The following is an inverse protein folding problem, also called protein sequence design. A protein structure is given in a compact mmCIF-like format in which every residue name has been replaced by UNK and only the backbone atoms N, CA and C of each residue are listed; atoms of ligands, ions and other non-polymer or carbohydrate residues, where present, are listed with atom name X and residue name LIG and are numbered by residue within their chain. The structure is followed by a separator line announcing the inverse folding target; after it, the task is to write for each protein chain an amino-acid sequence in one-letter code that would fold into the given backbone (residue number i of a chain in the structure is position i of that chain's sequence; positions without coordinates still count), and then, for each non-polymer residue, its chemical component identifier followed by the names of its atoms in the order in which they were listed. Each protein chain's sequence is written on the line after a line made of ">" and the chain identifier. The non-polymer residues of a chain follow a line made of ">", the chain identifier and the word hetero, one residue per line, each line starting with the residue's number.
data_IF_759993119065
#
_entry.id   IF_759993119065
#
_cell.length_a   1.000
_cell.length_b   1.000
_cell.length_c   1.000
_cell.angle_alpha   90.00
_cell.angle_beta   90.00
_cell.angle_gamma   90.00
#
_symmetry.space_group_name_H-M   'P 1'
#
loop_
_entity.id
_entity.type
_entity.pdbx_description
1 polymer ?
#
# COMPACT_ATOMS: atom_id res chain seq x y z
N UNK A 1 -24.77 12.81 -22.09
CA UNK A 1 -23.78 11.43 -21.43
C UNK A 1 -22.24 11.73 -21.55
N UNK A 2 -22.10 13.48 -21.89
CA UNK A 2 -20.72 13.79 -21.99
C UNK A 2 -20.11 14.31 -20.63
N UNK A 3 -21.10 14.97 -19.78
CA UNK A 3 -20.37 15.57 -18.61
C UNK A 3 -19.83 14.76 -17.44
N UNK A 4 -19.96 12.90 -17.74
CA UNK A 4 -19.59 12.09 -16.91
C UNK A 4 -17.98 11.94 -17.19
N UNK A 5 -17.69 11.82 -18.47
CA UNK A 5 -16.53 11.52 -19.61
C UNK A 5 -16.01 12.50 -18.86
N UNK A 6 -15.83 13.63 -19.16
CA UNK A 6 -15.00 15.17 -18.86
C UNK A 6 -14.96 14.81 -17.36
N UNK A 7 -15.69 14.35 -16.30
CA UNK A 7 -15.22 14.43 -14.89
C UNK A 7 -14.81 13.26 -14.53
N UNK A 8 -14.84 11.88 -15.18
CA UNK A 8 -13.83 11.39 -15.30
C UNK A 8 -11.99 11.50 -15.93
N UNK A 9 -11.72 12.48 -16.71
CA UNK A 9 -10.98 13.09 -17.50
C UNK A 9 -10.31 13.80 -16.20
N UNK A 10 -9.38 13.80 -15.32
CA UNK A 10 -8.17 14.13 -14.92
C UNK A 10 -8.64 14.79 -13.88
N UNK A 11 -9.08 14.08 -12.44
CA UNK A 11 -8.87 14.81 -11.18
C UNK A 11 -7.12 14.13 -10.90
N UNK A 12 -6.53 15.13 -11.22
CA UNK A 12 -4.93 15.15 -10.96
C UNK A 12 -5.28 15.11 -9.52
N UNK A 13 -5.05 14.00 -9.05
CA UNK A 13 -5.10 14.25 -7.37
C UNK A 13 -3.36 13.92 -7.36
N UNK A 14 -3.73 14.50 -5.55
CA UNK A 14 -2.59 15.04 -5.04
C UNK A 14 -1.44 13.96 -4.59
N UNK A 15 -0.28 13.98 -5.98
CA UNK A 15 0.61 12.83 -5.53
C UNK A 15 0.53 12.38 -4.34
N UNK A 16 0.52 13.34 -3.29
CA UNK A 16 0.95 13.25 -1.73
C UNK A 16 0.37 12.43 -1.24
N UNK A 17 -1.38 12.01 -1.20
CA UNK A 17 -2.53 11.70 -0.96
C UNK A 17 -2.23 9.85 -1.60
N UNK A 18 -1.54 10.27 -2.63
CA UNK A 18 -1.31 8.34 -3.40
C UNK A 18 -0.49 7.82 -2.57
N UNK A 19 0.64 8.66 -2.72
CA UNK A 19 1.88 7.97 -1.66
C UNK A 19 1.40 7.85 -0.16
N UNK A 20 0.62 8.27 0.34
CA UNK A 20 0.43 8.22 1.83
C UNK A 20 -0.84 6.91 1.88
N UNK A 21 -1.97 6.74 1.21
CA UNK A 21 -2.82 6.12 1.14
C UNK A 21 -1.78 4.52 0.86
N UNK A 22 -1.28 4.49 -0.24
CA UNK A 22 -0.42 3.56 -0.76
C UNK A 22 0.45 2.54 0.65
N UNK A 23 0.70 3.91 1.69
CA UNK A 23 2.05 3.38 2.57
C UNK A 23 0.84 2.54 3.74
N UNK A 24 -0.04 3.45 4.07
CA UNK A 24 -1.34 2.82 4.68
C UNK A 24 -1.46 1.54 3.93
N UNK A 25 -1.90 1.22 3.14
CA UNK A 25 -2.49 0.07 2.49
C UNK A 25 -1.45 -1.18 2.54
N UNK A 26 -0.11 -0.78 2.20
CA UNK A 26 0.93 -1.38 2.20
C UNK A 26 1.17 -2.10 3.53
N UNK A 27 1.27 -1.36 4.69
CA UNK A 27 1.14 -1.18 5.70
C UNK A 27 0.09 -2.68 6.75
N UNK A 28 -1.31 -2.03 6.18
CA UNK A 28 -2.15 -2.95 6.69
C UNK A 28 -2.51 -4.56 5.92
N UNK A 29 -1.62 -4.14 4.59
CA UNK A 29 -1.87 -5.52 4.09
C UNK A 29 -0.50 -6.91 4.91
N UNK A 30 1.05 -5.86 5.01
CA UNK A 30 1.56 -6.04 5.34
C UNK A 30 1.70 -6.98 6.79
N UNK A 31 0.25 -6.35 7.60
CA UNK A 31 -0.30 -6.89 8.71
C UNK A 31 -1.11 -8.01 8.65
N UNK A 32 -1.87 -8.05 7.52
CA UNK A 32 -2.33 -9.15 7.25
C UNK A 32 -1.54 -10.37 7.00
N UNK A 33 -0.58 -10.24 6.28
CA UNK A 33 0.61 -11.25 5.92
C UNK A 33 1.58 -11.96 7.15
N UNK A 34 1.89 -10.90 8.10
CA UNK A 34 2.50 -11.24 9.28
C UNK A 34 1.73 -11.82 10.64
N UNK A 35 0.10 -11.87 9.94
CA UNK A 35 -0.63 -12.11 11.38
C UNK A 35 -0.55 -13.67 10.93
N UNK A 36 -1.20 -13.91 9.32
CA UNK A 36 -1.11 -15.25 9.09
C UNK A 36 0.28 -16.31 9.38
N UNK A 37 1.28 -15.41 9.22
CA UNK A 37 2.54 -16.40 9.08
C UNK A 37 3.15 -16.48 10.78
N UNK A 38 2.66 -15.45 11.92
CA UNK A 38 2.51 -15.45 12.90
C UNK A 38 1.51 -17.20 13.40
N UNK A 39 0.47 -16.89 12.70
CA UNK A 39 -0.81 -18.28 12.88
C UNK A 39 -0.35 -19.17 12.77
N UNK A 40 0.91 -19.52 11.84
CA UNK A 40 1.39 -20.53 11.38
C UNK A 40 2.77 -20.67 11.86
N UNK A 41 3.33 -20.46 12.93
CA UNK A 41 4.44 -20.33 13.09
C UNK A 41 5.64 -20.29 12.74
N UNK A 42 5.69 -19.27 11.45
CA UNK A 42 6.42 -19.02 10.49
C UNK A 42 7.88 -17.89 11.13
N UNK A 43 7.08 -16.52 11.49
CA UNK A 43 7.65 -15.53 11.29
C UNK A 43 6.53 -14.98 12.59
N UNK A 44 7.57 -14.25 13.60
CA UNK A 44 6.55 -13.49 14.63
C UNK A 44 5.90 -11.83 14.03
N UNK A 45 4.62 -11.92 14.52
CA UNK A 45 3.98 -10.61 14.98
C UNK A 45 4.57 -9.34 15.38
N UNK A 46 5.40 -8.83 14.71
CA UNK A 46 6.14 -7.77 15.64
C UNK A 46 5.98 -5.99 14.65
N UNK A 47 6.30 -4.89 15.59
CA UNK A 47 6.07 -4.06 14.48
C UNK A 47 7.53 -3.92 13.52
N UNK A 48 8.59 -4.00 13.67
CA UNK A 48 10.17 -4.22 12.63
C UNK A 48 9.29 -5.06 11.43
N UNK A 49 9.02 -6.27 11.84
CA UNK A 49 8.71 -7.01 10.82
C UNK A 49 8.05 -6.68 9.82
N UNK A 50 6.70 -5.70 10.12
CA UNK A 50 5.21 -5.35 9.24
C UNK A 50 5.70 -3.79 9.05
N UNK A 51 6.75 -3.74 9.61
CA UNK A 51 7.29 -2.17 8.66
C UNK A 51 7.93 -2.67 7.89
N UNK A 52 9.25 -3.37 7.76
CA UNK A 52 9.95 -4.09 6.56
C UNK A 52 9.18 -4.61 5.77
N UNK A 53 8.32 -5.50 5.60
CA UNK A 53 7.71 -5.81 4.34
C UNK A 53 6.56 -4.73 3.77
N UNK A 54 5.86 -3.83 4.93
CA UNK A 54 5.19 -2.46 4.44
C UNK A 54 6.11 -1.75 3.26
N UNK A 55 7.65 -1.16 3.77
CA UNK A 55 8.55 -0.73 3.15
C UNK A 55 9.07 -1.62 1.91
N UNK A 56 9.21 -2.28 1.83
CA UNK A 56 9.58 -3.32 0.75
C UNK A 56 8.54 -2.92 -0.16
N UNK A 57 7.07 -3.33 0.14
CA UNK A 57 5.86 -3.11 -0.84
C UNK A 57 5.74 -1.64 -1.55
N UNK A 58 5.95 -0.41 -0.52
CA UNK A 58 6.04 0.71 -0.73
C UNK A 58 6.94 0.91 -1.94
N UNK A 59 8.08 0.46 -1.51
CA UNK A 59 9.67 0.83 -2.36
C UNK A 59 8.98 -0.34 -3.94
N UNK A 60 8.62 -1.18 -3.73
CA UNK A 60 8.10 -1.42 -4.99
C UNK A 60 7.49 -1.07 -5.92
N UNK A 61 6.36 -0.78 -5.21
CA UNK A 61 5.29 0.12 -5.83
C UNK A 61 6.21 1.93 -6.94
N UNK A 62 7.07 2.54 -5.67
CA UNK A 62 7.30 3.64 -6.46
C UNK A 62 8.41 3.06 -7.87
N UNK A 63 8.94 1.93 -7.38
CA UNK A 63 9.79 1.77 -8.24
C UNK A 63 9.09 1.11 -9.67
N UNK A 64 7.90 0.52 -9.64
CA UNK A 64 6.80 0.37 -10.73
C UNK A 64 6.50 1.41 -11.59
N UNK A 65 6.04 2.40 -10.90
CA UNK A 65 5.45 3.90 -11.27
C UNK A 65 6.65 4.47 -11.80
N UNK A 66 7.25 5.20 -11.19
CA UNK A 66 9.15 5.56 -12.03
C UNK A 66 9.50 4.75 -13.28
#
# INVERSE_FOLDING_TARGET
>A
MSSFEDGASRSAGDPRVLFVINAVLSTVFAGTVVWGLDFLGILPFTWPTVLSFAAVLVAITYLVTR
#
